data_IF_025939602259
#
_entry.id   IF_025939602259
#
_cell.length_a   1.000
_cell.length_b   1.000
_cell.length_c   1.000
_cell.angle_alpha   90.00
_cell.angle_beta   90.00
_cell.angle_gamma   90.00
#
_symmetry.space_group_name_H-M   'P 1'
#
loop_
_entity.id
_entity.type
_entity.pdbx_description
1 polymer ?
#
# COMPACT_ATOMS: atom_id res chain seq x y z
N UNK A 1 -12.50 7.33 3.13
CA UNK A 1 -10.99 7.03 3.87
C UNK A 1 -10.26 5.97 3.83
N UNK A 2 -9.57 5.62 3.40
CA UNK A 2 -8.49 4.66 3.07
C UNK A 2 -7.96 4.43 4.46
N UNK A 3 -7.73 3.04 5.41
CA UNK A 3 -6.77 2.59 6.08
C UNK A 3 -5.55 2.13 5.99
N UNK A 4 -4.42 2.55 6.12
CA UNK A 4 -3.07 1.65 6.55
C UNK A 4 -2.46 1.36 7.95
N UNK A 5 -2.64 0.11 7.79
CA UNK A 5 -2.10 -0.10 9.39
C UNK A 5 -3.17 0.09 10.32
N UNK A 6 -4.38 0.37 10.11
CA UNK A 6 -5.19 1.17 11.14
C UNK A 6 -5.53 2.38 11.03
N UNK A 7 -4.31 3.13 10.32
CA UNK A 7 -4.29 4.66 10.69
C UNK A 7 -5.45 4.88 9.14
N UNK A 8 -5.70 6.19 9.55
CA UNK A 8 -6.85 6.82 8.45
C UNK A 8 -5.88 7.61 7.21
N UNK A 9 -5.60 7.64 6.39
CA UNK A 9 -4.60 8.17 5.31
C UNK A 9 -6.19 8.67 4.14
N UNK A 10 -5.59 10.16 3.19
CA UNK A 10 -6.44 10.33 2.46
C UNK A 10 -5.45 10.15 0.83
N UNK A 11 -5.88 8.94 0.48
CA UNK A 11 -5.20 8.46 -0.66
C UNK A 11 -6.17 7.99 -1.96
N UNK A 12 -7.76 8.13 -2.01
CA UNK A 12 -8.37 7.99 -2.78
C UNK A 12 -8.25 8.28 -3.96
N UNK A 13 -8.34 7.51 -4.80
CA UNK A 13 -8.13 7.96 -6.50
C UNK A 13 -6.51 7.83 -6.60
N UNK A 14 -5.58 7.72 -5.82
CA UNK A 14 -4.26 7.42 -5.89
C UNK A 14 -3.99 5.62 -6.22
N UNK A 15 -2.93 5.54 -7.18
CA UNK A 15 -2.70 4.05 -7.38
C UNK A 15 -1.68 3.71 -6.43
N UNK A 16 -1.78 2.85 -6.18
CA UNK A 16 -1.18 2.45 -4.80
C UNK A 16 0.49 2.89 -4.97
N UNK A 17 1.24 2.63 -6.06
CA UNK A 17 2.37 3.52 -6.27
C UNK A 17 2.66 4.69 -5.86
N UNK A 18 1.59 5.45 -6.45
CA UNK A 18 1.58 6.76 -6.17
C UNK A 18 1.17 7.31 -4.52
N UNK A 19 0.85 6.30 -4.20
CA UNK A 19 0.45 6.75 -2.49
C UNK A 19 1.53 6.48 -2.00
N UNK A 20 2.51 5.31 -2.48
CA UNK A 20 4.14 5.00 -1.80
C UNK A 20 4.81 6.12 -1.79
N UNK A 21 4.53 6.90 -3.02
CA UNK A 21 5.78 7.50 -3.13
C UNK A 21 5.24 9.14 -2.11
N UNK A 22 4.48 9.24 -1.55
CA UNK A 22 4.28 10.25 -0.35
C UNK A 22 4.83 9.45 0.68
N UNK A 23 5.47 8.42 1.13
CA UNK A 23 5.62 7.45 2.06
C UNK A 23 7.16 7.73 2.14
N UNK A 24 7.83 6.99 3.55
CA UNK A 24 9.09 6.57 3.26
C UNK A 24 9.67 5.12 3.23
N UNK A 25 8.12 4.50 3.29
CA UNK A 25 8.43 2.96 2.49
C UNK A 25 9.32 2.60 1.64
N UNK A 26 10.48 1.63 1.36
CA UNK A 26 11.11 1.20 0.63
C UNK A 26 9.84 -0.05 -0.18
N UNK A 27 9.80 0.26 -1.77
CA UNK A 27 9.05 -0.89 -2.20
C UNK A 27 9.48 -2.15 -2.46
N UNK A 28 10.50 -2.08 -2.28
CA UNK A 28 12.01 -3.51 -2.15
C UNK A 28 11.49 -4.02 -1.11
N UNK A 29 11.54 -3.83 -0.03
CA UNK A 29 11.18 -4.32 1.31
C UNK A 29 10.08 -4.62 2.11
N UNK A 30 9.05 -3.99 1.31
CA UNK A 30 7.69 -4.26 1.67
C UNK A 30 6.19 -5.45 0.96
N UNK A 31 5.74 -5.58 1.75
CA UNK A 31 4.80 -6.30 0.88
C UNK A 31 3.39 -5.75 1.44
N UNK A 32 2.09 -5.74 0.65
CA UNK A 32 0.92 -4.93 0.73
C UNK A 32 -0.09 -5.97 0.34
N UNK A 33 -1.26 -5.92 1.30
CA UNK A 33 -2.30 -6.37 1.11
C UNK A 33 -3.30 -5.41 0.90
N UNK A 34 -4.26 -5.54 0.16
CA UNK A 34 -5.61 -4.77 0.34
C UNK A 34 -6.78 -5.52 0.46
N UNK A 35 -7.48 -5.30 1.05
CA UNK A 35 -8.65 -5.60 1.67
C UNK A 35 -8.50 -7.74 1.63
N UNK A 36 -7.18 -7.55 2.66
CA UNK A 36 -7.09 -9.10 3.47
C UNK A 36 -6.24 -9.77 1.46
N UNK A 37 -6.07 -9.05 0.59
CA UNK A 37 -5.03 -9.93 -0.54
C UNK A 37 -4.41 -9.48 -0.97
N UNK A 38 -3.09 -10.08 -0.96
CA UNK A 38 -1.98 -9.55 -1.05
C UNK A 38 -1.56 -8.97 -2.59
N UNK A 39 -1.04 -8.06 -2.82
CA UNK A 39 -1.39 -7.33 -3.99
C UNK A 39 0.33 -7.34 -4.86
N UNK A 40 0.56 -8.18 -6.36
CA UNK A 40 1.82 -8.09 -6.49
C UNK A 40 2.60 -6.88 -6.63
N UNK A 41 3.48 -6.69 -6.89
CA UNK A 41 4.66 -5.17 -6.74
C UNK A 41 4.91 -5.11 -8.08
N UNK A 42 4.33 -5.94 -9.24
CA UNK A 42 3.70 -5.05 -10.51
C UNK A 42 2.36 -4.55 -10.84
N UNK A 43 1.82 -4.91 -9.71
CA UNK A 43 0.18 -4.11 -9.87
C UNK A 43 -0.10 -3.11 -9.49
N UNK A 44 1.16 -2.58 -8.45
CA UNK A 44 1.11 -1.49 -7.58
C UNK A 44 0.93 -0.26 -8.48
N UNK A 45 1.32 0.18 -9.43
CA UNK A 45 1.07 1.19 -10.77
C UNK A 45 -0.33 1.50 -11.51
N UNK A 46 -1.22 -0.27 -11.10
CA UNK A 46 -2.14 0.06 -11.66
C UNK A 46 -3.28 -0.26 -10.60
N UNK A 47 -3.01 -0.49 -9.66
CA UNK A 47 -3.97 -0.51 -8.26
C UNK A 47 -4.74 0.78 -7.97
N UNK A 48 -6.14 0.97 -8.31
CA UNK A 48 -6.39 2.44 -7.67
C UNK A 48 -7.24 2.05 -6.61
N UNK A 49 -6.94 3.09 -4.95
CA UNK A 49 -6.91 3.13 -3.70
C UNK A 49 -8.28 3.87 -3.91
N UNK A 50 -9.57 3.13 -3.08
CA UNK A 50 -11.11 3.16 -3.01
C UNK A 50 -11.23 4.13 -1.46
N UNK A 51 -11.94 4.83 -1.34
CA UNK A 51 -12.83 4.99 -0.46
C UNK A 51 -13.18 3.27 0.66
N UNK A 52 -12.92 3.63 1.65
CA UNK A 52 -12.89 2.01 2.15
C UNK A 52 -12.12 1.07 2.54
N UNK A 53 -11.07 1.16 1.70
CA UNK A 53 -10.10 0.56 1.44
C UNK A 53 -8.90 0.03 2.37
N UNK A 54 -9.26 -0.99 3.08
CA UNK A 54 -7.84 -1.76 4.27
C UNK A 54 -6.66 -1.84 3.66
N UNK A 55 -5.58 -1.32 3.80
CA UNK A 55 -4.41 -2.01 3.26
C UNK A 55 -3.47 -2.36 4.43
N UNK A 56 -2.86 -3.16 4.72
CA UNK A 56 -1.57 -3.44 5.34
C UNK A 56 -0.34 -3.63 4.51
N UNK A 57 0.40 -2.93 5.08
CA UNK A 57 1.91 -2.28 4.74
C UNK A 57 2.88 -3.10 5.71
N UNK A 58 3.96 -4.65 5.31
CA UNK A 58 4.37 -5.21 6.16
C UNK A 58 6.12 -4.78 5.46
N UNK A 59 6.91 -4.84 6.60
CA UNK A 59 8.19 -4.69 5.92
C UNK A 59 9.43 -5.60 6.41
N UNK A 60 9.96 -5.87 5.66
CA UNK A 60 11.23 -6.76 5.77
C UNK A 60 12.67 -6.13 6.61
N UNK A 61 12.79 -6.98 7.38
CA UNK A 61 14.47 -6.28 7.97
C UNK A 61 15.34 -7.10 7.70
N UNK A 62 16.07 -6.48 7.08
CA UNK A 62 17.57 -7.59 6.83
C UNK A 62 17.50 -7.83 4.89
N UNK A 63 16.71 -7.89 4.75
CA UNK A 63 16.36 -7.92 3.06
C UNK A 63 17.18 -9.06 3.03
N UNK A 64 17.44 -9.69 2.92
CA UNK A 64 18.00 -11.15 2.90
C UNK A 64 17.69 -11.49 1.21
#
# INVERSE_FOLDING_TARGET
MIKVNGIPVDAEGKTILEYLETTDYDKKRIAIEKNGEIVPKVLYESTLLKDGDILEVVSFVGGG
#
